data_IF_081426328197
#
_entry.id   IF_081426328197
#
_cell.length_a   1.000
_cell.length_b   1.000
_cell.length_c   1.000
_cell.angle_alpha   90.00
_cell.angle_beta   90.00
_cell.angle_gamma   90.00
#
_symmetry.space_group_name_H-M   'P 1'
#
loop_
_entity.id
_entity.type
_entity.pdbx_description
1 polymer ?
#
# COMPACT_ATOMS: atom_id res chain seq x y z
N UNK A 1 -17.90 3.74 2.82
CA UNK A 1 -16.56 4.14 2.29
C UNK A 1 -15.92 2.46 2.28
N UNK A 2 -15.22 2.21 1.64
CA UNK A 2 -14.34 1.35 1.61
C UNK A 2 -12.81 0.80 2.22
N UNK A 3 -12.79 -0.03 2.65
CA UNK A 3 -11.38 -0.27 3.90
C UNK A 3 -10.49 -0.19 3.43
N UNK A 4 -10.12 -0.17 1.81
CA UNK A 4 -9.23 0.47 0.99
C UNK A 4 -8.99 1.87 1.12
N UNK A 5 -9.87 2.48 1.23
CA UNK A 5 -9.89 4.13 1.03
C UNK A 5 -9.50 4.73 2.15
N UNK A 6 -9.97 4.03 3.28
CA UNK A 6 -10.18 3.99 4.47
C UNK A 6 -8.07 4.20 5.01
N UNK A 7 -8.06 3.01 4.30
CA UNK A 7 -6.05 2.78 4.73
C UNK A 7 -5.15 3.61 3.89
N UNK A 8 -5.63 4.37 2.84
CA UNK A 8 -4.75 4.95 1.52
C UNK A 8 -5.20 6.02 2.49
N UNK A 9 -6.18 7.00 3.19
CA UNK A 9 -6.27 8.24 3.20
C UNK A 9 -5.20 7.96 5.23
N UNK A 10 -5.25 7.05 5.21
CA UNK A 10 -4.98 6.81 6.95
C UNK A 10 -3.46 5.69 6.63
N UNK A 11 -2.76 5.90 5.60
CA UNK A 11 -1.80 5.31 5.33
C UNK A 11 -0.44 5.40 6.65
N UNK A 12 -0.54 6.42 7.29
CA UNK A 12 0.07 6.69 8.26
C UNK A 12 -0.26 6.30 9.95
N UNK A 13 -1.39 5.52 9.74
CA UNK A 13 -1.68 5.61 11.40
C UNK A 13 -1.32 4.19 11.53
N UNK A 14 -0.77 3.47 12.39
CA UNK A 14 -0.23 2.32 12.70
C UNK A 14 -1.10 1.63 13.95
N UNK A 15 -1.55 0.36 13.65
CA UNK A 15 -2.71 -0.27 14.68
C UNK A 15 -1.64 -1.63 14.82
N UNK A 16 -1.43 -1.45 16.10
CA UNK A 16 -0.94 -2.87 17.29
C UNK A 16 -2.17 -3.59 18.10
N UNK A 17 -1.68 -4.87 17.86
CA UNK A 17 -1.95 -6.02 18.40
C UNK A 17 -1.39 -6.52 19.43
N UNK A 18 -1.90 -6.37 21.32
CA UNK A 18 -0.91 -6.44 21.66
C UNK A 18 -1.96 -7.67 22.65
N UNK A 19 -0.88 -8.96 22.42
CA UNK A 19 -1.59 -10.11 22.86
C UNK A 19 -1.29 -10.19 24.42
N UNK A 20 -1.90 -10.43 25.04
CA UNK A 20 -2.14 -10.54 26.67
C UNK A 20 -2.39 -11.97 26.81
N UNK A 21 -1.14 -12.91 27.70
CA UNK A 21 -1.77 -14.27 27.76
C UNK A 21 -2.89 -14.23 29.16
N UNK A 22 -3.05 -13.10 29.83
CA UNK A 22 -3.89 -13.49 30.99
C UNK A 22 -5.58 -13.02 30.25
N UNK A 23 -6.33 -13.01 28.87
CA UNK A 23 -6.92 -13.07 28.30
C UNK A 23 -7.01 -13.25 26.86
N UNK A 24 -8.79 -13.66 26.56
CA UNK A 24 -8.62 -14.44 25.24
C UNK A 24 -9.21 -12.99 24.48
N UNK A 25 -8.51 -12.21 24.90
CA UNK A 25 -9.22 -10.80 23.75
C UNK A 25 -7.36 -9.84 23.66
N UNK A 26 -7.13 -9.33 22.75
CA UNK A 26 -6.15 -8.62 22.41
C UNK A 26 -6.71 -7.14 22.09
N UNK A 27 -5.66 -6.17 23.15
CA UNK A 27 -5.64 -4.79 22.93
C UNK A 27 -5.13 -4.27 21.84
N UNK A 28 -6.36 -3.62 21.07
CA UNK A 28 -5.75 -2.88 20.25
C UNK A 28 -5.57 -1.58 20.42
N UNK A 29 -3.88 -1.28 19.98
CA UNK A 29 -3.53 0.54 20.11
C UNK A 29 -3.55 1.08 18.73
N UNK A 30 -4.24 2.59 18.59
CA UNK A 30 -4.09 2.73 17.25
C UNK A 30 -3.34 4.11 17.64
N UNK A 31 -2.19 4.67 16.62
CA UNK A 31 -1.02 5.12 16.97
C UNK A 31 -1.28 6.46 15.73
N UNK A 32 -1.95 7.48 16.10
CA UNK A 32 -2.16 8.06 14.96
C UNK A 32 -1.38 9.60 14.77
N UNK A 33 -0.38 9.31 15.69
CA UNK A 33 1.02 10.27 15.56
C UNK A 33 2.14 9.88 15.18
N UNK A 34 2.15 8.26 14.64
CA UNK A 34 3.26 7.71 14.46
C UNK A 34 3.95 8.81 13.13
N UNK A 35 3.35 9.65 12.61
CA UNK A 35 3.61 10.06 11.18
C UNK A 35 4.42 11.04 11.19
N UNK A 36 4.58 11.57 12.29
CA UNK A 36 5.52 13.16 12.87
C UNK A 36 6.92 12.83 12.26
N UNK A 37 7.68 11.52 12.07
CA UNK A 37 9.03 11.48 11.74
C UNK A 37 8.67 11.35 10.25
N UNK A 38 9.16 12.19 9.17
CA UNK A 38 9.24 11.69 8.00
C UNK A 38 10.25 10.60 7.55
N UNK A 39 10.34 9.25 8.40
CA UNK A 39 11.24 8.18 7.60
C UNK A 39 10.90 7.84 6.20
N UNK A 40 11.81 7.54 5.54
CA UNK A 40 12.07 7.13 3.99
C UNK A 40 11.18 5.59 4.61
N UNK A 41 10.20 5.08 3.95
CA UNK A 41 9.60 3.59 3.86
C UNK A 41 10.35 2.96 3.08
N UNK A 42 10.72 1.83 3.43
CA UNK A 42 10.98 0.52 2.58
C UNK A 42 9.60 -0.08 1.92
N UNK A 43 9.45 -0.01 0.43
CA UNK A 43 7.93 -0.85 0.19
C UNK A 43 8.17 -2.03 0.47
N UNK A 44 6.23 -2.13 1.29
CA UNK A 44 6.30 -3.36 2.22
C UNK A 44 4.43 -3.41 1.18
N UNK A 45 4.07 -4.59 0.70
CA UNK A 45 3.34 -5.29 0.21
C UNK A 45 2.87 -5.06 1.13
N UNK A 46 1.04 -4.74 0.99
CA UNK A 46 0.00 -4.66 1.77
C UNK A 46 -0.92 -5.84 1.18
N UNK A 47 -1.45 -6.64 2.03
CA UNK A 47 -2.59 -7.75 1.43
C UNK A 47 -3.49 -7.09 1.51
N UNK A 48 -3.90 -5.79 2.22
CA UNK A 48 -5.24 -5.01 1.97
C UNK A 48 -5.39 -5.04 0.47
N UNK A 49 -4.06 -4.26 -0.29
CA UNK A 49 -4.51 -4.28 -2.18
C UNK A 49 -5.30 -5.23 -2.25
N UNK A 50 -5.12 -6.47 -2.26
CA UNK A 50 -5.90 -7.28 -2.75
C UNK A 50 -7.51 -7.22 -3.14
N UNK A 51 -8.46 -6.12 -2.13
CA UNK A 51 -9.61 -5.82 -1.93
C UNK A 51 -10.40 -4.90 -3.48
N UNK A 52 -8.89 -4.94 -3.96
CA UNK A 52 -8.93 -4.42 -5.64
C UNK A 52 -8.33 -5.48 -6.78
N UNK A 53 -8.72 -4.87 -7.56
CA UNK A 53 -7.90 -6.25 -8.92
C UNK A 53 -7.25 -5.25 -9.79
N UNK A 54 -7.17 -4.13 -9.39
CA UNK A 54 -6.27 -3.11 -10.26
C UNK A 54 -4.84 -3.83 -10.20
N UNK A 55 -4.37 -4.15 -8.36
CA UNK A 55 -2.59 -4.67 -7.85
C UNK A 55 -2.02 -5.93 -9.31
N UNK A 56 -3.70 -6.61 -9.22
CA UNK A 56 -3.12 -7.84 -9.94
C UNK A 56 -3.15 -7.84 -11.26
N UNK A 57 -3.96 -7.06 -12.07
CA UNK A 57 -3.62 -6.57 -13.45
C UNK A 57 -2.70 -5.77 -13.81
N UNK A 58 -2.17 -4.78 -13.08
CA UNK A 58 -0.98 -3.91 -12.79
C UNK A 58 0.58 -5.23 -12.88
N UNK A 59 0.70 -6.44 -12.21
CA UNK A 59 1.44 -7.11 -11.84
C UNK A 59 1.19 -7.86 -12.87
N UNK A 60 0.43 -8.55 -13.56
CA UNK A 60 0.51 -9.36 -15.00
C UNK A 60 0.65 -8.17 -15.88
N UNK A 61 0.01 -7.05 -16.29
CA UNK A 61 0.87 -6.40 -17.67
C UNK A 61 2.33 -6.13 -17.38
N UNK A 62 2.85 -5.72 -16.29
CA UNK A 62 4.16 -5.58 -16.15
C UNK A 62 4.82 -6.85 -16.25
N UNK A 63 4.38 -8.16 -15.62
CA UNK A 63 5.16 -9.07 -15.51
C UNK A 63 4.62 -9.91 -17.06
N UNK A 64 4.54 -9.64 -18.02
CA UNK A 64 4.39 -9.96 -19.42
C UNK A 64 5.18 -9.20 -20.59
N UNK A 65 5.89 -8.19 -20.31
CA UNK A 65 6.37 -7.62 -20.81
C UNK A 65 7.82 -7.95 -21.23
N UNK A 66 8.55 -8.18 -22.18
CA UNK A 66 9.77 -8.91 -22.20
C UNK A 66 10.83 -8.28 -22.21
N UNK A 67 11.65 -9.00 -21.20
CA UNK A 67 13.06 -8.16 -20.83
C UNK A 67 14.11 -8.66 -21.46
N UNK A 68 15.14 -8.12 -21.90
CA UNK A 68 16.52 -8.94 -22.32
C UNK A 68 17.13 -9.18 -21.13
N UNK A 69 18.58 -10.15 -21.58
CA UNK A 69 19.32 -10.08 -20.82
C UNK A 69 19.48 -12.10 -20.32
N UNK A 70 20.27 -11.87 -19.35
CA UNK A 70 20.21 -13.72 -18.73
C UNK A 70 18.53 -13.92 -18.01
N UNK A 71 18.79 -15.01 -18.12
CA UNK A 71 17.44 -15.30 -17.00
C UNK A 71 17.12 -14.89 -16.06
N UNK A 72 17.80 -15.05 -14.96
CA UNK A 72 18.15 -14.66 -13.64
C UNK A 72 17.83 -12.80 -13.62
N UNK A 73 18.29 -12.45 -14.59
CA UNK A 73 18.43 -10.68 -15.61
C UNK A 73 16.79 -10.46 -15.53
N UNK A 74 16.27 -11.30 -16.06
CA UNK A 74 14.91 -11.03 -16.83
C UNK A 74 14.05 -11.16 -15.88
N UNK A 75 14.34 -12.19 -14.79
CA UNK A 75 13.56 -12.33 -13.50
C UNK A 75 13.73 -11.14 -12.26
N UNK A 76 14.49 -10.83 -12.04
CA UNK A 76 15.08 -9.73 -11.23
C UNK A 76 14.36 -8.16 -11.96
N UNK A 77 14.09 -7.78 -13.02
CA UNK A 77 14.21 -6.63 -13.81
C UNK A 77 12.36 -6.87 -13.58
N UNK A 78 11.90 -7.91 -13.84
CA UNK A 78 10.33 -7.96 -13.79
C UNK A 78 9.91 -7.71 -12.38
N UNK A 79 10.22 -8.40 -11.09
CA UNK A 79 10.06 -8.42 -10.11
C UNK A 79 10.33 -6.69 -9.65
N UNK A 80 11.30 -6.06 -9.72
CA UNK A 80 11.60 -4.60 -9.75
C UNK A 80 10.76 -3.62 -10.66
N UNK A 81 10.16 -4.05 -11.58
CA UNK A 81 9.50 -3.30 -12.84
C UNK A 81 7.78 -3.33 -12.10
N UNK A 82 7.33 -4.36 -10.95
CA UNK A 82 6.22 -4.80 -10.70
C UNK A 82 6.31 -3.77 -9.48
N UNK A 83 7.14 -4.14 -8.13
CA UNK A 83 7.75 -3.18 -7.51
C UNK A 83 7.48 -1.18 -7.77
N UNK A 84 8.02 -1.22 -8.74
CA UNK A 84 7.72 0.71 -8.97
C UNK A 84 6.45 0.55 -9.57
N UNK A 85 5.29 -0.20 -10.25
CA UNK A 85 4.74 -0.06 -11.11
C UNK A 85 3.51 0.24 -9.87
N UNK A 86 3.50 -0.77 -9.16
CA UNK A 86 2.34 -0.53 -7.52
C UNK A 86 2.91 0.66 -7.16
N UNK A 87 4.05 1.31 -6.82
CA UNK A 87 4.58 2.21 -6.00
C UNK A 87 3.83 3.42 -6.71
N UNK A 88 3.82 3.38 -7.93
CA UNK A 88 3.27 4.44 -9.33
C UNK A 88 1.97 4.56 -9.11
N UNK A 89 1.55 3.37 -8.36
CA UNK A 89 -0.37 3.02 -8.64
C UNK A 89 -1.29 3.94 -7.08
N UNK A 90 -0.20 3.18 -6.08
CA UNK A 90 -0.62 3.48 -5.12
C UNK A 90 -0.46 5.53 -4.61
N UNK A 91 0.43 5.73 -5.25
CA UNK A 91 1.18 7.44 -5.47
C UNK A 91 -0.64 8.20 -6.02
N UNK A 92 -0.44 7.58 -7.09
CA UNK A 92 -1.58 7.92 -7.51
C UNK A 92 -2.88 7.92 -7.20
N UNK A 93 -3.71 6.66 -6.64
CA UNK A 93 -4.33 6.58 -5.65
C UNK A 93 -4.65 7.77 -4.14
N UNK A 94 -3.50 7.65 -3.57
CA UNK A 94 -3.61 8.89 -2.38
C UNK A 94 -3.44 10.16 -3.01
N UNK A 95 -3.10 10.55 -3.88
CA UNK A 95 -3.60 12.18 -4.88
C UNK A 95 -4.61 12.45 -5.37
N UNK A 96 -4.83 10.98 -5.66
CA UNK A 96 -7.23 10.92 -6.01
C UNK A 96 -7.50 11.34 -4.43
N UNK A 97 -7.82 10.59 -4.02
CA UNK A 97 -8.31 10.37 -2.49
C UNK A 97 -7.89 11.84 -1.99
N UNK A 98 -6.78 12.28 -1.67
CA UNK A 98 -6.55 13.86 -1.01
C UNK A 98 -7.75 14.49 -2.06
N UNK A 99 -7.71 14.72 -3.36
CA UNK A 99 -8.34 15.83 -4.00
C UNK A 99 -9.92 15.72 -3.71
N UNK A 100 -10.30 14.60 -3.77
CA UNK A 100 -11.72 14.26 -3.43
C UNK A 100 -11.95 14.81 -1.59
N UNK A 101 -11.42 14.64 -0.84
CA UNK A 101 -11.43 15.03 0.89
C UNK A 101 -11.34 16.73 0.32
N UNK A 102 -10.45 17.44 -0.49
CA UNK A 102 -10.46 18.61 -0.54
C UNK A 102 -11.87 19.89 -1.26
N UNK A 103 -12.14 18.60 -2.16
CA UNK A 103 -13.70 19.20 -2.84
C UNK A 103 -14.68 18.90 -1.90
N UNK A 104 -15.11 18.06 -1.19
CA UNK A 104 -16.00 17.48 0.21
C UNK A 104 -15.81 18.76 0.82
N UNK A 105 -15.01 19.52 1.45
CA UNK A 105 -14.73 20.44 2.29
C UNK A 105 -15.38 22.16 1.67
N UNK A 106 -15.45 22.28 0.13
CA UNK A 106 -16.02 23.66 -0.37
C UNK A 106 -17.23 23.83 -0.58
N UNK A 107 -17.92 22.79 -0.48
CA UNK A 107 -19.17 22.55 -0.31
C UNK A 107 -20.00 22.49 0.79
#
# INVERSE_FOLDING_TARGET
MDSLNWFIEHDRVKVYHIKNEASDHSMIVLDILYSLEKKKRRFQFDRRWFMSKEPEKIIADVWKQDQDGSKMYKVSSKIKKCRLALLQWIRKLTRMLEKKSVRSKRN
#
